data_IF_930879804670
#
_entry.id   IF_930879804670
#
_cell.length_a   1.000
_cell.length_b   1.000
_cell.length_c   1.000
_cell.angle_alpha   90.00
_cell.angle_beta   90.00
_cell.angle_gamma   90.00
#
_symmetry.space_group_name_H-M   'P 1'
#
loop_
_entity.id
_entity.type
_entity.pdbx_description
1 polymer ?
#
# COMPACT_ATOMS: atom_id res chain seq x y z
N UNK A 1 -33.28 12.58 -12.31
CA UNK A 1 -32.39 12.42 -13.30
C UNK A 1 -31.36 11.87 -13.67
N UNK A 2 -30.52 12.08 -13.12
CA UNK A 2 -28.75 11.85 -13.69
C UNK A 2 -28.40 10.59 -12.79
N UNK A 3 -28.99 10.32 -11.40
CA UNK A 3 -28.43 8.92 -11.04
C UNK A 3 -29.49 7.92 -11.59
N UNK A 4 -30.35 7.94 -12.02
CA UNK A 4 -31.25 6.87 -12.86
C UNK A 4 -30.91 6.87 -14.69
N UNK A 5 -30.51 7.65 -14.73
CA UNK A 5 -29.67 8.06 -16.20
C UNK A 5 -27.82 7.04 -16.47
N UNK A 6 -27.46 7.45 -15.38
CA UNK A 6 -26.42 7.01 -14.79
C UNK A 6 -26.17 5.39 -14.43
N UNK A 7 -27.30 4.83 -13.75
CA UNK A 7 -27.73 4.14 -13.14
C UNK A 7 -27.60 2.65 -14.55
N UNK A 8 -28.85 3.51 -15.29
CA UNK A 8 -29.05 2.87 -16.67
C UNK A 8 -27.88 2.60 -17.61
N UNK A 9 -26.71 3.46 -17.56
CA UNK A 9 -25.59 3.43 -18.61
C UNK A 9 -25.05 2.24 -18.01
N UNK A 10 -24.52 2.47 -16.69
CA UNK A 10 -23.95 1.18 -15.81
C UNK A 10 -24.70 0.00 -15.91
N UNK A 11 -25.80 -0.54 -15.78
CA UNK A 11 -26.50 -1.58 -16.02
C UNK A 11 -26.03 -2.19 -17.43
N UNK A 12 -25.97 -1.36 -18.63
CA UNK A 12 -26.05 -1.49 -20.04
C UNK A 12 -24.28 -2.16 -20.27
N UNK A 13 -23.36 -1.10 -19.33
CA UNK A 13 -21.42 -1.65 -19.65
C UNK A 13 -21.67 -2.76 -18.32
N UNK A 14 -22.44 -2.99 -17.74
CA UNK A 14 -22.53 -4.25 -16.65
C UNK A 14 -22.87 -5.17 -17.62
N UNK A 15 -23.53 -5.72 -18.28
CA UNK A 15 -24.96 -6.57 -19.23
C UNK A 15 -23.70 -6.74 -20.33
N UNK A 16 -22.75 -5.86 -20.82
CA UNK A 16 -21.95 -5.97 -22.14
C UNK A 16 -20.33 -6.79 -21.61
N UNK A 17 -19.97 -6.77 -20.23
CA UNK A 17 -19.20 -7.16 -19.88
C UNK A 17 -19.33 -8.68 -19.09
N UNK A 18 -20.90 -9.04 -19.20
CA UNK A 18 -20.94 -10.51 -19.23
C UNK A 18 -20.50 -11.58 -19.56
N UNK A 19 -19.81 -11.30 -20.78
CA UNK A 19 -19.21 -12.59 -21.58
C UNK A 19 -17.80 -12.59 -21.78
N UNK A 20 -17.00 -11.58 -21.16
CA UNK A 20 -15.84 -11.52 -20.56
C UNK A 20 -15.51 -12.26 -18.91
N UNK A 21 -16.43 -12.07 -18.55
CA UNK A 21 -16.09 -12.47 -17.25
C UNK A 21 -15.75 -13.90 -16.58
N UNK A 22 -15.85 -14.98 -17.68
CA UNK A 22 -15.66 -16.33 -17.40
C UNK A 22 -13.75 -16.20 -17.75
N UNK A 23 -13.13 -15.47 -18.57
CA UNK A 23 -11.49 -15.02 -18.98
C UNK A 23 -10.69 -14.15 -17.55
N UNK A 24 -11.69 -13.69 -16.59
CA UNK A 24 -10.90 -13.30 -15.95
C UNK A 24 -11.33 -13.85 -14.37
N UNK A 25 -12.36 -14.92 -14.01
CA UNK A 25 -12.39 -15.29 -12.97
C UNK A 25 -11.22 -16.32 -13.10
N UNK A 26 -11.20 -17.36 -14.07
CA UNK A 26 -10.41 -18.50 -14.07
C UNK A 26 -8.26 -18.07 -13.10
N UNK A 27 -8.59 -16.44 -13.37
CA UNK A 27 -6.97 -15.85 -12.70
C UNK A 27 -6.67 -15.91 -11.16
N UNK A 28 -6.20 -16.83 -10.51
CA UNK A 28 -6.24 -16.54 -9.22
C UNK A 28 -6.44 -15.41 -8.45
N UNK A 29 -6.09 -14.33 -8.93
CA UNK A 29 -5.98 -12.88 -8.32
C UNK A 29 -7.66 -12.81 -8.22
N UNK A 30 -8.74 -13.04 -8.98
CA UNK A 30 -10.17 -12.49 -9.37
C UNK A 30 -10.94 -13.46 -8.60
N UNK A 31 -10.56 -14.82 -8.65
CA UNK A 31 -11.01 -16.19 -8.15
C UNK A 31 -12.45 -15.69 -7.32
N UNK A 32 -12.31 -15.05 -6.50
CA UNK A 32 -13.17 -14.94 -5.45
C UNK A 32 -14.27 -13.08 -5.18
N UNK A 33 -13.08 -12.26 -5.88
CA UNK A 33 -13.59 -10.70 -6.18
C UNK A 33 -14.75 -10.73 -6.75
N UNK A 34 -14.64 -11.35 -7.95
CA UNK A 34 -15.44 -11.19 -9.57
C UNK A 34 -16.81 -11.66 -8.87
N UNK A 35 -16.64 -13.03 -8.56
CA UNK A 35 -18.11 -13.31 -8.82
C UNK A 35 -19.07 -12.93 -7.41
N UNK A 36 -17.92 -12.62 -6.38
CA UNK A 36 -18.75 -11.88 -5.31
C UNK A 36 -18.88 -10.48 -5.55
N UNK A 37 -18.44 -9.77 -6.71
CA UNK A 37 -18.62 -8.28 -6.74
C UNK A 37 -19.83 -7.97 -8.10
N UNK A 38 -19.59 -9.01 -8.75
CA UNK A 38 -20.02 -9.23 -10.25
C UNK A 38 -21.64 -9.68 -9.93
N UNK A 39 -21.94 -10.73 -9.52
CA UNK A 39 -23.28 -11.68 -9.28
C UNK A 39 -23.36 -11.68 -7.54
N UNK A 40 -22.99 -10.88 -6.72
CA UNK A 40 -23.35 -11.08 -5.48
C UNK A 40 -23.00 -12.26 -5.10
N UNK A 41 -22.14 -13.45 -5.23
CA UNK A 41 -22.12 -14.45 -4.60
C UNK A 41 -21.63 -14.11 -3.18
N UNK A 42 -22.23 -15.05 -2.50
CA UNK A 42 -21.55 -14.79 -0.50
C UNK A 42 -21.14 -13.69 -0.30
N UNK A 43 -21.79 -12.60 -0.58
CA UNK A 43 -21.76 -11.33 -0.45
C UNK A 43 -23.05 -10.34 0.01
N UNK A 44 -23.45 -10.77 0.39
CA UNK A 44 -24.64 -10.34 1.14
C UNK A 44 -24.26 -8.74 1.77
N UNK A 45 -25.39 -8.01 1.61
CA UNK A 45 -25.36 -6.32 2.66
C UNK A 45 -25.41 -6.71 3.75
N UNK A 46 -24.27 -5.63 4.19
CA UNK A 46 -23.86 -5.25 5.78
C UNK A 46 -25.58 -5.54 6.58
N UNK A 47 -25.35 -6.21 7.72
CA UNK A 47 -26.62 -6.30 8.59
C UNK A 47 -26.44 -4.99 9.13
N UNK A 48 -25.80 -4.93 9.88
CA UNK A 48 -25.82 -3.83 10.92
C UNK A 48 -25.56 -2.13 10.14
N UNK A 49 -26.01 -1.42 10.62
CA UNK A 49 -25.93 -0.08 10.39
C UNK A 49 -24.97 0.55 11.47
N UNK A 50 -23.84 0.84 10.80
CA UNK A 50 -22.56 1.03 11.53
C UNK A 50 -21.65 1.74 10.75
N UNK A 51 -20.43 2.45 10.83
CA UNK A 51 -19.35 2.74 10.20
C UNK A 51 -18.86 2.01 9.11
N UNK A 52 -19.24 2.43 7.61
CA UNK A 52 -18.26 1.54 6.45
C UNK A 52 -17.65 2.66 6.07
N UNK A 53 -16.32 1.49 5.93
CA UNK A 53 -15.53 1.72 5.88
C UNK A 53 -15.08 1.18 4.11
N UNK A 54 -14.60 1.82 3.11
CA UNK A 54 -14.33 1.30 1.90
C UNK A 54 -12.42 1.11 1.41
N UNK A 55 -12.36 0.46 0.73
CA UNK A 55 -10.93 0.52 0.45
C UNK A 55 -10.53 -0.45 -0.63
N UNK A 56 -9.76 -0.17 -1.85
CA UNK A 56 -9.55 -0.88 -2.81
C UNK A 56 -8.47 -2.01 -2.82
N UNK A 57 -7.71 -1.67 -2.24
CA UNK A 57 -6.03 -2.79 -1.93
C UNK A 57 -5.91 -2.83 -0.40
N UNK A 58 -5.04 -4.10 -0.81
CA UNK A 58 -3.92 -4.11 0.98
C UNK A 58 -3.44 -2.91 1.55
N UNK A 59 -2.90 -2.06 0.61
CA UNK A 59 -2.26 -1.06 1.45
C UNK A 59 -3.14 0.17 2.04
N UNK A 60 -4.31 0.36 0.92
CA UNK A 60 -5.52 1.43 1.40
C UNK A 60 -6.34 0.61 2.57
N UNK A 61 -6.54 -0.34 2.49
CA UNK A 61 -6.76 -1.71 3.72
C UNK A 61 -5.92 -1.33 5.06
N UNK A 62 -5.17 -1.59 5.10
CA UNK A 62 -3.80 -1.23 6.26
C UNK A 62 -3.77 0.40 6.80
N UNK A 63 -3.74 1.22 5.30
CA UNK A 63 -3.96 2.38 5.78
C UNK A 63 -5.45 2.87 6.66
N UNK A 64 -6.26 2.18 6.54
CA UNK A 64 -7.40 2.62 7.25
C UNK A 64 -7.21 1.97 8.61
N UNK A 65 -6.50 1.39 8.84
CA UNK A 65 -6.84 0.68 10.06
C UNK A 65 -6.97 1.31 11.48
N UNK A 66 -5.62 2.79 11.77
CA UNK A 66 -5.68 3.60 12.45
C UNK A 66 -7.34 4.07 12.52
N UNK A 67 -8.32 4.10 12.02
CA UNK A 67 -9.64 4.64 11.79
C UNK A 67 -10.87 3.38 12.18
N UNK A 68 -9.96 2.20 11.80
CA UNK A 68 -10.97 1.34 11.77
C UNK A 68 -10.99 0.59 13.20
N UNK A 69 -9.68 0.56 14.13
CA UNK A 69 -10.03 0.29 15.19
C UNK A 69 -10.70 1.10 16.51
N UNK A 70 -11.09 2.52 15.98
CA UNK A 70 -11.47 2.91 16.67
C UNK A 70 -13.34 3.17 16.86
N UNK A 71 -13.09 2.18 16.09
CA UNK A 71 -15.26 1.75 15.70
C UNK A 71 -15.66 0.52 16.19
N UNK A 72 -16.75 0.17 16.78
CA UNK A 72 -16.92 -0.94 17.62
C UNK A 72 -17.74 -1.64 16.07
N UNK A 73 -17.87 -2.97 15.74
CA UNK A 73 -18.45 -3.48 14.73
C UNK A 73 -18.25 -3.04 13.31
N UNK A 74 -16.80 -2.40 13.13
CA UNK A 74 -17.48 -1.84 11.57
C UNK A 74 -17.67 -2.54 10.46
N UNK A 75 -18.36 -1.65 9.58
CA UNK A 75 -18.47 -2.51 8.03
C UNK A 75 -17.24 -2.30 7.21
N UNK A 76 -16.85 -3.29 6.13
CA UNK A 76 -15.64 -3.25 5.53
C UNK A 76 -16.05 -3.56 3.91
N UNK A 77 -16.31 -2.37 2.91
CA UNK A 77 -15.90 -3.48 1.50
C UNK A 77 -14.55 -2.93 0.92
N UNK A 78 -14.37 -4.15 0.25
CA UNK A 78 -12.97 -4.13 -0.72
C UNK A 78 -13.32 -4.25 -2.02
N UNK A 79 -12.12 -4.47 -2.61
CA UNK A 79 -11.61 -4.89 -4.19
C UNK A 79 -10.91 -6.17 -4.13
N UNK A 80 -9.84 -6.02 -3.50
CA UNK A 80 -9.04 -7.07 -3.48
C UNK A 80 -8.83 -8.26 -2.99
N UNK A 81 -8.67 -9.84 -3.62
CA UNK A 81 -8.76 -10.70 -2.42
C UNK A 81 -7.71 -10.28 -1.21
N UNK A 82 -6.54 -9.26 -1.57
CA UNK A 82 -5.64 -8.96 -0.61
C UNK A 82 -5.94 -7.86 0.21
N UNK A 83 -7.06 -7.06 -0.27
CA UNK A 83 -7.63 -6.13 0.89
C UNK A 83 -8.39 -6.88 1.46
N UNK A 84 -9.20 -8.21 1.04
CA UNK A 84 -10.34 -8.52 1.96
C UNK A 84 -9.21 -9.59 3.02
N UNK A 85 -8.09 -9.64 2.92
CA UNK A 85 -7.62 -10.61 3.73
C UNK A 85 -7.16 -9.87 4.89
N UNK A 86 -6.70 -9.10 4.75
CA UNK A 86 -6.39 -8.06 5.44
C UNK A 86 -7.76 -7.14 6.33
N UNK A 87 -8.59 -6.96 5.86
CA UNK A 87 -9.92 -6.31 6.46
C UNK A 87 -10.68 -8.04 7.56
N UNK A 88 -10.47 -8.88 7.10
CA UNK A 88 -10.93 -10.18 7.98
C UNK A 88 -9.96 -10.25 9.37
N UNK A 89 -8.80 -9.70 9.46
CA UNK A 89 -8.09 -9.39 10.77
C UNK A 89 -8.92 -8.08 11.70
N UNK A 90 -9.64 -7.67 11.53
CA UNK A 90 -10.15 -6.49 12.46
C UNK A 90 -11.54 -7.84 13.02
N UNK A 91 -11.15 -7.87 14.36
CA UNK A 91 -12.33 -8.18 15.06
C UNK A 91 -13.46 -7.67 14.81
N UNK A 92 -15.00 -8.63 14.90
CA UNK A 92 -16.04 -7.88 14.95
C UNK A 92 -16.44 -7.41 13.54
N UNK A 93 -15.56 -6.96 12.74
CA UNK A 93 -16.03 -6.49 11.34
C UNK A 93 -16.82 -7.21 10.47
N UNK A 94 -17.83 -6.56 9.66
CA UNK A 94 -18.39 -7.51 8.41
C UNK A 94 -17.72 -7.05 7.11
N UNK A 95 -16.95 -7.81 7.01
CA UNK A 95 -16.27 -7.69 5.72
C UNK A 95 -17.07 -7.87 4.33
N UNK A 96 -17.11 -7.41 3.35
CA UNK A 96 -17.30 -7.73 2.08
C UNK A 96 -16.96 -7.33 0.80
N UNK A 97 -16.85 -7.21 -0.30
CA UNK A 97 -16.74 -7.01 -1.58
C UNK A 97 -17.52 -6.19 -2.19
N UNK A 98 -17.34 -4.43 -2.60
CA UNK A 98 -18.12 -3.73 -3.12
C UNK A 98 -18.33 -4.08 -4.48
N UNK A 99 -19.87 -4.05 -4.49
CA UNK A 99 -20.31 -4.78 -5.83
C UNK A 99 -20.36 -3.43 -6.93
N UNK A 100 -20.22 -3.89 -8.10
CA UNK A 100 -20.75 -3.01 -9.32
C UNK A 100 -21.62 -1.89 -9.33
N UNK A 101 -21.40 -0.54 -9.38
CA UNK A 101 -22.39 0.46 -8.83
C UNK A 101 -23.63 0.04 -9.20
N UNK A 102 -24.49 -0.45 -10.43
CA UNK A 102 -25.56 -0.62 -10.41
C UNK A 102 -26.29 -1.63 -9.30
N UNK A 103 -25.52 -2.59 -8.85
CA UNK A 103 -26.06 -3.88 -7.80
C UNK A 103 -26.15 -2.84 -6.31
N UNK A 104 -25.70 -1.63 -5.89
CA UNK A 104 -25.45 -0.85 -4.86
C UNK A 104 -27.20 -0.24 -4.49
N UNK A 105 -27.25 -0.62 -5.42
CA UNK A 105 -29.53 0.01 -5.06
C UNK A 105 -29.95 -1.01 -4.22
N UNK A 106 -29.52 -2.04 -4.13
CA UNK A 106 -30.24 -3.31 -3.56
C UNK A 106 -28.92 -3.21 -2.49
N UNK A 107 -27.74 -3.57 -2.54
CA UNK A 107 -26.99 -4.26 -1.87
C UNK A 107 -26.66 -3.38 -0.56
N UNK A 108 -26.52 -1.70 -0.92
CA UNK A 108 -26.30 -1.28 -0.16
C UNK A 108 -26.78 -0.45 0.72
N UNK A 109 -26.73 -0.80 2.16
CA UNK A 109 -28.03 -0.27 2.98
C UNK A 109 -28.10 0.80 4.16
N UNK A 110 -28.95 1.66 4.88
CA UNK A 110 -28.38 2.48 5.69
C UNK A 110 -27.52 2.31 6.52
N UNK A 111 -26.33 3.35 6.55
CA UNK A 111 -24.97 3.37 7.37
C UNK A 111 -25.34 4.50 8.55
N UNK A 112 -24.54 4.55 9.26
CA UNK A 112 -23.82 6.13 9.83
C UNK A 112 -23.23 6.99 9.40
N UNK A 113 -21.71 6.55 8.59
CA UNK A 113 -21.23 7.12 8.03
C UNK A 113 -20.53 6.33 6.69
N UNK A 114 -19.99 6.43 5.57
CA UNK A 114 -19.39 5.79 4.85
C UNK A 114 -17.84 6.86 5.05
N UNK A 115 -16.79 6.30 4.78
CA UNK A 115 -15.57 6.46 4.82
C UNK A 115 -14.91 5.83 3.77
N UNK A 116 -14.36 6.56 2.70
CA UNK A 116 -13.57 5.75 1.49
C UNK A 116 -12.57 6.45 0.85
N UNK A 117 -11.25 5.40 0.78
CA UNK A 117 -9.64 5.72 1.27
C UNK A 117 -9.51 6.37 -0.23
N UNK A 118 -8.93 7.05 -0.61
CA UNK A 118 -8.16 7.53 -1.62
C UNK A 118 -8.57 8.28 -3.14
N UNK A 119 -8.94 7.41 -3.88
CA UNK A 119 -9.13 7.96 -4.96
C UNK A 119 -10.55 6.73 -5.99
N UNK A 120 -11.10 6.54 -5.13
CA UNK A 120 -12.44 5.50 -5.28
C UNK A 120 -13.23 5.94 -5.16
N UNK A 121 -13.49 7.24 -6.31
CA UNK A 121 -14.82 7.98 -6.60
C UNK A 121 -16.09 7.55 -7.09
N UNK A 122 -16.60 6.57 -6.75
CA UNK A 122 -17.51 5.91 -7.30
C UNK A 122 -19.25 6.50 -6.88
N UNK A 123 -19.68 6.93 -7.83
CA UNK A 123 -20.97 8.09 -7.89
C UNK A 123 -21.91 7.10 -6.99
N UNK A 124 -22.27 6.24 -7.43
CA UNK A 124 -23.52 5.63 -6.96
C UNK A 124 -23.14 5.01 -5.60
N UNK A 125 -21.87 5.05 -4.98
CA UNK A 125 -21.65 4.46 -3.49
C UNK A 125 -21.78 5.67 -2.83
N UNK A 126 -21.36 7.09 -3.04
CA UNK A 126 -21.42 8.39 -2.42
C UNK A 126 -23.21 8.89 -2.67
N UNK A 127 -23.31 8.61 -3.65
CA UNK A 127 -24.95 9.33 -3.49
C UNK A 127 -25.98 8.78 -3.00
N UNK A 128 -25.98 7.10 -3.06
CA UNK A 128 -26.89 6.40 -2.30
C UNK A 128 -26.66 6.18 -0.85
N UNK A 129 -25.09 6.34 -0.59
CA UNK A 129 -24.93 6.46 0.82
C UNK A 129 -25.48 7.48 1.76
N UNK A 130 -25.33 9.48 0.97
CA UNK A 130 -25.87 10.30 1.33
C UNK A 130 -26.88 10.17 1.37
N UNK A 131 -27.66 9.75 0.37
CA UNK A 131 -29.77 10.07 0.19
C UNK A 131 -30.04 8.68 1.25
N UNK A 132 -29.29 7.87 1.94
CA UNK A 132 -29.60 7.30 2.80
C UNK A 132 -29.29 7.53 4.55
N UNK A 133 -28.99 8.62 4.42
CA UNK A 133 -28.61 9.35 5.47
C UNK A 133 -26.92 8.98 6.38
N UNK A 134 -26.25 8.39 5.86
CA UNK A 134 -24.79 8.17 6.37
C UNK A 134 -24.16 9.87 5.55
N UNK A 135 -23.36 10.30 6.70
CA UNK A 135 -22.44 11.12 6.68
C UNK A 135 -21.40 10.62 5.44
N UNK A 136 -20.73 11.46 4.76
CA UNK A 136 -19.53 10.99 3.37
C UNK A 136 -18.67 11.63 3.34
N UNK A 137 -17.65 10.61 4.23
CA UNK A 137 -15.92 11.35 3.58
C UNK A 137 -15.64 10.78 2.84
N UNK A 138 -14.62 11.07 2.16
CA UNK A 138 -13.09 11.09 1.47
C UNK A 138 -11.86 11.73 2.05
N UNK A 139 -11.28 10.34 2.94
CA UNK A 139 -10.09 10.14 3.42
C UNK A 139 -8.60 10.01 2.66
N UNK A 140 -7.66 10.71 3.26
CA UNK A 140 -6.58 10.54 2.30
C UNK A 140 -6.42 10.81 0.93
N UNK A 141 -7.50 11.41 0.19
CA UNK A 141 -7.33 12.25 -0.89
C UNK A 141 -6.39 12.42 -1.39
N UNK A 142 -6.22 11.63 -2.74
CA UNK A 142 -5.04 12.24 -3.39
C UNK A 142 -5.55 12.01 -5.14
N UNK A 143 -4.73 13.14 -6.08
CA UNK A 143 -5.33 13.10 -7.08
C UNK A 143 -3.58 12.88 -7.85
N UNK A 144 -3.23 12.29 -8.60
CA UNK A 144 -1.55 12.81 -9.36
C UNK A 144 -2.39 12.88 -10.59
N UNK A 145 -0.81 14.59 -11.05
CA UNK A 145 -1.27 14.84 -12.10
C UNK A 145 -1.85 14.48 -14.03
N UNK A 146 -1.25 13.63 -13.70
CA UNK A 146 -1.95 12.68 -14.81
C UNK A 146 -3.28 12.22 -14.49
N UNK A 147 -3.42 11.65 -13.52
CA UNK A 147 -5.12 11.55 -13.62
C UNK A 147 -6.15 13.02 -13.58
N UNK A 148 -5.22 14.15 -12.84
CA UNK A 148 -6.50 15.13 -12.64
C UNK A 148 -6.53 15.38 -14.08
N UNK A 149 -5.10 15.94 -15.47
CA UNK A 149 -5.57 15.92 -16.44
C UNK A 149 -6.84 14.78 -17.39
N UNK A 150 -6.95 13.62 -16.59
CA UNK A 150 -8.19 13.08 -17.48
C UNK A 150 -9.48 13.52 -16.77
N UNK A 151 -9.48 13.96 -15.16
CA UNK A 151 -10.43 14.42 -14.82
C UNK A 151 -11.29 15.14 -14.79
N UNK A 152 -10.12 16.57 -14.84
CA UNK A 152 -10.99 17.66 -15.35
C UNK A 152 -11.82 17.78 -16.75
N UNK A 153 -11.10 16.91 -17.86
CA UNK A 153 -12.25 16.57 -19.16
C UNK A 153 -13.51 16.15 -18.56
N UNK A 154 -13.83 15.67 -17.40
CA UNK A 154 -15.15 14.79 -17.38
C UNK A 154 -15.61 15.66 -15.75
N UNK A 155 -15.02 17.07 -15.29
CA UNK A 155 -15.39 17.56 -14.36
C UNK A 155 -16.66 17.36 -14.03
N UNK A 156 -17.61 17.51 -14.82
CA UNK A 156 -19.01 17.52 -14.95
C UNK A 156 -19.44 16.57 -14.05
N UNK A 157 -18.79 15.35 -14.43
CA UNK A 157 -19.66 14.01 -13.47
C UNK A 157 -18.71 14.25 -12.02
N UNK A 158 -17.29 14.34 -11.72
CA UNK A 158 -16.90 14.75 -10.67
C UNK A 158 -17.54 15.51 -9.68
N UNK A 159 -17.64 16.43 -10.18
CA UNK A 159 -18.54 17.44 -9.43
C UNK A 159 -20.45 16.95 -8.76
N UNK A 160 -20.44 16.10 -9.34
CA UNK A 160 -21.74 15.63 -9.15
C UNK A 160 -21.51 14.30 -8.01
N UNK A 161 -20.49 13.29 -8.33
CA UNK A 161 -19.61 12.77 -6.79
C UNK A 161 -19.63 13.41 -5.92
N UNK A 162 -18.47 14.83 -5.86
CA UNK A 162 -18.22 15.65 -5.00
C UNK A 162 -19.67 16.36 -3.98
N UNK A 163 -20.59 16.69 -4.90
CA UNK A 163 -21.86 16.90 -4.11
C UNK A 163 -22.49 16.17 -3.08
N UNK A 164 -21.68 15.03 -3.81
CA UNK A 164 -22.35 13.44 -2.04
C UNK A 164 -21.69 12.94 -1.56
N UNK A 165 -20.40 14.05 -1.33
CA UNK A 165 -19.68 14.31 -0.40
C UNK A 165 -19.30 14.71 0.72
N UNK A 166 -19.59 14.71 1.66
CA UNK A 166 -19.89 16.07 3.18
C UNK A 166 -18.31 16.83 3.39
N UNK A 167 -17.40 15.94 3.47
CA UNK A 167 -15.90 16.41 3.72
C UNK A 167 -15.11 15.74 3.29
N UNK A 168 -13.95 16.29 2.91
CA UNK A 168 -12.98 15.61 2.07
C UNK A 168 -11.27 15.90 2.81
N UNK A 169 -10.64 14.87 2.89
CA UNK A 169 -9.62 14.86 3.69
C UNK A 169 -8.07 14.36 3.05
N UNK A 170 -7.29 15.72 2.50
CA UNK A 170 -6.16 15.53 1.25
C UNK A 170 -5.07 15.15 1.84
N UNK A 171 -4.04 15.26 1.12
CA UNK A 171 -2.89 14.31 1.57
C UNK A 171 -1.99 15.78 1.98
N UNK A 172 -1.99 16.84 0.90
CA UNK A 172 -1.56 18.03 0.16
C UNK A 172 -2.19 19.28 -0.10
N UNK A 173 -1.43 19.99 -0.01
CA UNK A 173 -2.07 21.48 -0.56
C UNK A 173 -2.24 21.14 -1.97
N UNK A 174 -1.54 20.66 -2.60
CA UNK A 174 -1.48 20.52 -4.36
C UNK A 174 -3.10 19.22 -4.18
N UNK A 175 -2.88 18.38 -3.43
CA UNK A 175 -4.19 17.51 -3.59
C UNK A 175 -5.37 18.71 -3.49
N UNK A 176 -5.28 19.38 -2.55
CA UNK A 176 -6.68 19.64 -2.08
C UNK A 176 -7.27 20.99 -3.03
N UNK A 177 -6.12 21.51 -3.81
CA UNK A 177 -6.44 22.51 -5.28
C UNK A 177 -6.60 21.53 -6.17
N UNK A 178 -6.04 20.33 -6.36
CA UNK A 178 -6.84 19.49 -8.02
C UNK A 178 -8.27 19.06 -7.13
N UNK A 179 -8.67 18.71 -6.16
CA UNK A 179 -9.92 17.99 -5.66
C UNK A 179 -10.50 19.20 -5.30
N UNK A 180 -10.50 20.72 -5.14
CA UNK A 180 -11.41 21.85 -5.37
C UNK A 180 -11.29 22.26 -6.73
N UNK A 181 -10.56 21.92 -7.37
CA UNK A 181 -10.62 21.85 -9.01
C UNK A 181 -11.72 21.16 -9.64
N UNK A 182 -12.15 19.86 -9.06
CA UNK A 182 -12.72 19.47 -9.61
C UNK A 182 -14.84 18.93 -8.92
N UNK A 183 -14.29 20.21 -7.82
CA UNK A 183 -15.67 19.89 -7.60
C UNK A 183 -16.08 19.84 -5.71
N UNK A 184 -14.75 19.59 -5.28
CA UNK A 184 -15.02 19.88 -4.12
C UNK A 184 -14.76 21.10 -3.00
N UNK A 185 -15.98 20.74 -2.05
CA UNK A 185 -16.20 22.15 -1.17
C UNK A 185 -16.00 22.34 0.55
N UNK A 186 -15.31 21.27 0.88
CA UNK A 186 -15.10 21.16 2.37
C UNK A 186 -13.97 20.32 2.26
N UNK A 187 -12.48 20.62 1.76
CA UNK A 187 -11.38 20.19 1.57
C UNK A 187 -10.22 20.64 2.84
N UNK A 188 -10.13 19.35 3.58
CA UNK A 188 -9.39 19.77 4.48
C UNK A 188 -7.82 19.10 4.51
N UNK A 189 -6.44 19.62 4.69
CA UNK A 189 -5.50 19.15 4.32
C UNK A 189 -4.83 18.01 5.76
N UNK A 190 -4.61 16.71 6.03
CA UNK A 190 -4.46 16.44 7.15
C UNK A 190 -3.18 15.36 7.42
N UNK A 191 -2.40 15.15 6.12
CA UNK A 191 -1.22 14.27 5.40
C UNK A 191 -1.61 13.07 5.26
N UNK A 192 -0.68 11.97 4.69
CA UNK A 192 -0.89 11.20 4.65
C UNK A 192 -0.93 10.16 5.62
N UNK A 193 -2.29 9.61 6.21
CA UNK A 193 -2.90 8.31 7.13
C UNK A 193 -1.96 7.44 7.26
N UNK A 194 -1.24 7.03 6.04
CA UNK A 194 -0.96 5.43 5.67
C UNK A 194 0.58 5.27 6.45
N UNK A 195 0.90 7.09 7.01
CA UNK A 195 2.14 7.19 7.28
C UNK A 195 1.76 6.73 9.61
N UNK A 196 0.27 6.50 9.80
CA UNK A 196 0.68 6.86 10.97
C UNK A 196 0.29 5.11 11.42
N UNK A 197 0.38 3.91 10.35
CA UNK A 197 0.21 2.34 10.34
C UNK A 197 2.07 2.27 10.45
N UNK A 198 2.04 1.82 11.93
CA UNK A 198 3.20 1.22 12.07
C UNK A 198 3.09 -0.29 11.51
N UNK A 199 4.51 -0.34 11.17
CA UNK A 199 4.83 -1.71 11.19
C UNK A 199 5.83 -2.21 12.20
N UNK A 200 4.83 -3.60 12.64
CA UNK A 200 4.97 -4.26 13.82
C UNK A 200 5.92 -5.50 13.41
N UNK A 201 6.96 -5.86 14.05
CA UNK A 201 7.98 -7.28 13.86
C UNK A 201 7.12 -8.16 14.40
N UNK A 202 6.92 -9.20 13.90
CA UNK A 202 5.94 -10.11 14.00
C UNK A 202 6.88 -11.41 15.04
N UNK A 203 8.34 -11.44 14.76
CA UNK A 203 9.39 -12.11 14.80
C UNK A 203 10.42 -11.19 15.86
N UNK A 204 11.49 -11.82 16.73
CA UNK A 204 12.57 -11.04 17.15
C UNK A 204 13.89 -11.93 16.16
N UNK A 205 14.54 -11.38 15.71
CA UNK A 205 16.02 -11.87 15.37
C UNK A 205 17.13 -11.11 15.95
N UNK A 206 18.06 -12.41 16.17
CA UNK A 206 18.80 -11.52 16.97
C UNK A 206 20.67 -11.45 15.53
N UNK A 207 21.11 -10.32 15.56
CA UNK A 207 22.31 -10.07 14.77
C UNK A 207 23.45 -10.52 15.39
N UNK A 208 24.38 -10.95 15.28
CA UNK A 208 25.76 -10.87 15.81
C UNK A 208 26.83 -10.06 15.35
N UNK A 209 26.46 -9.11 14.27
CA UNK A 209 27.67 -8.33 13.62
C UNK A 209 26.70 -7.19 12.77
N UNK A 210 27.30 -6.42 12.72
CA UNK A 210 26.55 -5.24 11.97
C UNK A 210 25.77 -5.93 10.50
N UNK A 211 24.38 -5.83 10.50
CA UNK A 211 23.65 -6.16 9.65
C UNK A 211 23.37 -5.06 8.00
N UNK A 212 23.67 -5.06 7.50
CA UNK A 212 23.72 -4.68 5.77
C UNK A 212 22.03 -5.58 5.11
N UNK A 213 21.45 -4.96 4.32
CA UNK A 213 20.02 -5.44 3.96
C UNK A 213 19.66 -5.17 2.89
N UNK A 214 20.02 -5.41 1.77
CA UNK A 214 19.55 -5.31 0.51
C UNK A 214 17.70 -5.85 0.29
N UNK A 215 17.13 -4.92 0.27
CA UNK A 215 15.34 -5.21 0.67
C UNK A 215 14.98 -4.95 -0.66
N UNK A 216 14.33 -5.74 -1.04
CA UNK A 216 13.27 -6.05 -2.29
C UNK A 216 13.84 -5.73 -3.77
N UNK A 217 14.94 -6.33 -3.61
CA UNK A 217 15.69 -6.52 -4.88
C UNK A 217 15.39 -7.16 -6.00
N UNK A 218 15.74 -6.35 -6.86
CA UNK A 218 15.53 -7.11 -8.27
C UNK A 218 17.04 -7.32 -9.10
N UNK A 219 16.52 -7.99 -10.29
CA UNK A 219 17.80 -8.29 -10.87
C UNK A 219 18.25 -7.02 -11.91
N UNK A 220 19.51 -6.29 -11.72
CA UNK A 220 20.40 -7.24 -11.67
C UNK A 220 21.40 -6.75 -10.27
N UNK A 221 19.97 -6.24 -9.70
CA UNK A 221 20.73 -5.40 -8.05
C UNK A 221 21.41 -6.78 -7.14
N UNK A 222 21.24 -7.64 -6.96
CA UNK A 222 21.33 -9.08 -5.98
C UNK A 222 23.26 -8.76 -6.12
N UNK A 223 23.75 -8.98 -7.75
CA UNK A 223 24.41 -9.47 -8.03
C UNK A 223 25.65 -7.84 -7.74
N UNK A 224 24.68 -6.70 -7.91
CA UNK A 224 25.63 -5.52 -7.93
C UNK A 224 26.25 -5.40 -6.39
N UNK A 225 24.38 -5.71 -5.41
CA UNK A 225 25.55 -5.24 -3.84
C UNK A 225 25.67 -6.11 -2.99
N UNK A 226 25.69 -7.67 -3.81
CA UNK A 226 26.41 -8.62 -3.03
C UNK A 226 28.10 -8.23 -3.40
N UNK A 227 28.21 -8.20 -4.68
CA UNK A 227 29.77 -7.79 -5.13
C UNK A 227 30.24 -6.36 -4.54
N UNK A 228 29.69 -5.06 -4.41
CA UNK A 228 30.16 -4.08 -4.07
C UNK A 228 30.45 -4.52 -2.04
N UNK A 229 29.50 -5.12 -1.85
CA UNK A 229 29.49 -5.94 -0.39
C UNK A 229 30.52 -6.39 -0.17
N UNK A 230 30.83 -7.55 -0.68
CA UNK A 230 32.32 -8.51 -0.83
C UNK A 230 33.32 -7.58 -1.08
N UNK A 231 33.44 -6.56 -1.77
CA UNK A 231 34.65 -5.53 -1.92
C UNK A 231 34.91 -4.82 -0.97
N UNK A 232 34.01 -4.14 0.16
CA UNK A 232 34.32 -2.95 0.82
C UNK A 232 33.71 -3.58 2.37
N UNK A 233 33.21 -4.78 2.46
CA UNK A 233 32.59 -4.91 3.94
C UNK A 233 32.67 -6.33 4.41
N UNK A 234 33.14 -7.60 3.61
CA UNK A 234 33.03 -8.61 4.04
C UNK A 234 33.70 -8.98 5.53
N UNK A 235 33.38 -9.87 6.34
CA UNK A 235 34.21 -10.31 7.37
C UNK A 235 33.92 -9.52 8.99
N UNK A 236 33.51 -7.65 8.43
CA UNK A 236 33.03 -7.02 9.06
C UNK A 236 31.42 -6.99 9.54
N UNK A 237 30.83 -7.06 8.37
CA UNK A 237 29.16 -7.28 8.77
C UNK A 237 28.54 -8.26 8.30
N UNK A 238 27.24 -9.08 8.35
CA UNK A 238 26.28 -9.51 7.34
C UNK A 238 25.46 -8.81 6.36
N UNK A 239 25.40 -9.55 5.25
CA UNK A 239 24.64 -9.38 4.14
C UNK A 239 23.73 -9.77 4.10
N UNK A 240 21.85 -9.77 4.68
CA UNK A 240 20.97 -9.90 4.30
C UNK A 240 20.17 -9.70 2.73
N UNK A 241 20.31 -10.57 2.15
CA UNK A 241 19.56 -10.21 0.75
C UNK A 241 18.00 -10.78 0.42
N UNK A 242 16.67 -9.83 0.09
CA UNK A 242 15.35 -9.93 0.14
C UNK A 242 14.64 -9.50 -1.26
N UNK A 243 14.91 -10.60 -1.88
CA UNK A 243 14.05 -10.83 -3.44
C UNK A 243 12.93 -10.24 -3.00
N UNK A 244 12.45 -9.35 -4.25
CA UNK A 244 10.91 -9.06 -4.18
C UNK A 244 9.93 -9.77 -4.43
N UNK A 245 10.55 -11.13 -5.44
CA UNK A 245 9.55 -11.75 -6.18
C UNK A 245 9.79 -13.56 -5.40
N UNK A 246 9.35 -14.06 -5.05
CA UNK A 246 9.00 -15.20 -4.40
C UNK A 246 9.56 -16.42 -5.60
N UNK A 247 9.08 -16.22 -6.92
CA UNK A 247 9.66 -16.98 -8.28
C UNK A 247 11.35 -16.96 -8.11
N UNK A 248 11.36 -15.89 -7.98
CA UNK A 248 13.31 -15.73 -8.14
C UNK A 248 14.17 -16.34 -6.92
N UNK A 249 13.22 -16.78 -5.97
CA UNK A 249 14.14 -17.02 -5.02
C UNK A 249 15.40 -18.47 -5.08
N UNK A 250 14.70 -19.18 -5.94
CA UNK A 250 16.04 -19.96 -6.29
C UNK A 250 17.17 -19.54 -7.11
N UNK A 251 16.58 -18.79 -8.28
CA UNK A 251 17.85 -17.87 -8.84
C UNK A 251 18.66 -17.47 -8.05
N UNK A 252 18.34 -16.45 -7.40
CA UNK A 252 19.14 -15.71 -5.99
C UNK A 252 19.69 -16.58 -5.54
N UNK A 253 19.22 -17.91 -5.14
CA UNK A 253 19.81 -18.94 -4.15
C UNK A 253 21.53 -19.21 -4.60
N UNK A 254 21.24 -19.69 -6.02
CA UNK A 254 22.62 -20.10 -7.16
C UNK A 254 23.33 -18.97 -7.38
N UNK A 255 23.13 -17.76 -7.30
CA UNK A 255 23.44 -16.36 -7.87
C UNK A 255 24.84 -16.02 -6.43
N UNK A 256 24.05 -16.73 -5.11
CA UNK A 256 24.56 -16.12 -4.15
C UNK A 256 25.30 -16.90 -3.71
N UNK A 257 24.62 -18.71 -3.74
CA UNK A 257 25.57 -19.58 -3.42
C UNK A 257 27.17 -19.24 -4.29
N UNK A 258 27.04 -19.07 -5.62
CA UNK A 258 28.13 -18.75 -6.45
C UNK A 258 28.92 -17.94 -5.58
N UNK A 259 29.39 -17.03 -5.36
CA UNK A 259 29.65 -15.47 -5.01
C UNK A 259 30.08 -15.88 -3.44
N UNK A 260 29.42 -17.03 -2.29
CA UNK A 260 30.27 -17.65 -1.55
C UNK A 260 30.88 -18.56 -1.48
N UNK A 261 30.53 -19.52 -2.49
CA UNK A 261 31.70 -20.58 -2.56
C UNK A 261 33.44 -19.62 -3.00
N UNK A 262 32.90 -18.85 -4.28
CA UNK A 262 34.19 -18.12 -4.63
C UNK A 262 35.09 -17.60 -3.38
N UNK A 263 34.52 -16.43 -2.66
CA UNK A 263 34.74 -15.63 -1.86
C UNK A 263 35.32 -16.54 -0.27
N UNK A 264 35.03 -17.79 -0.34
CA UNK A 264 35.25 -18.64 1.21
C UNK A 264 34.24 -18.31 2.25
N UNK A 265 33.28 -17.59 1.99
CA UNK A 265 32.08 -17.13 2.86
C UNK A 265 31.04 -18.35 3.70
N UNK A 266 30.75 -17.74 4.68
CA UNK A 266 29.05 -18.50 5.12
C UNK A 266 27.91 -18.16 4.25
N UNK A 267 27.10 -19.03 3.69
CA UNK A 267 26.05 -19.04 3.29
C UNK A 267 25.13 -19.81 3.58
N UNK A 268 23.63 -19.31 3.92
CA UNK A 268 22.83 -20.10 4.23
C UNK A 268 21.44 -19.32 3.97
N UNK A 269 20.19 -20.39 3.45
CA UNK A 269 18.85 -19.91 3.19
C UNK A 269 17.85 -19.62 4.73
N UNK A 270 17.17 -18.39 4.99
CA UNK A 270 16.65 -18.23 6.01
C UNK A 270 15.66 -19.11 6.05
N UNK A 271 15.33 -20.16 5.26
CA UNK A 271 14.39 -21.17 5.55
C UNK A 271 14.59 -22.54 6.24
N UNK A 272 16.41 -22.46 5.50
CA UNK A 272 17.19 -23.44 6.43
C UNK A 272 17.46 -23.08 7.56
N UNK A 273 17.94 -22.18 8.14
CA UNK A 273 18.40 -21.59 9.10
C UNK A 273 17.70 -20.18 9.81
N UNK A 274 16.83 -20.25 10.67
CA UNK A 274 16.27 -18.93 10.90
C UNK A 274 17.33 -18.18 11.69
N UNK A 275 18.32 -17.89 11.67
CA UNK A 275 19.29 -16.74 12.24
C UNK A 275 20.36 -15.61 11.07
N UNK A 276 20.81 -14.61 12.06
CA UNK A 276 21.34 -14.06 10.64
C UNK A 276 23.23 -14.27 10.87
N UNK A 277 23.49 -15.74 11.58
CA UNK A 277 24.87 -16.07 11.72
C UNK A 277 25.69 -16.68 10.19
N UNK A 278 25.83 -15.66 9.75
CA UNK A 278 26.43 -16.03 8.45
C UNK A 278 27.22 -15.04 7.35
N UNK A 279 28.00 -14.96 7.15
CA UNK A 279 28.28 -13.40 5.73
C UNK A 279 26.90 -13.29 4.81
N UNK A 280 26.42 -14.14 4.51
CA UNK A 280 25.55 -13.72 3.32
C UNK A 280 24.22 -14.89 3.59
N UNK A 281 23.12 -14.30 4.14
CA UNK A 281 22.10 -14.80 4.63
C UNK A 281 20.73 -14.58 3.59
N UNK A 282 20.46 -15.59 2.54
CA UNK A 282 19.21 -15.52 1.71
C UNK A 282 17.67 -15.29 2.46
N UNK A 283 16.92 -14.23 2.20
CA UNK A 283 15.38 -14.52 2.71
C UNK A 283 14.86 -15.07 1.89
N UNK A 284 14.28 -15.82 1.69
CA UNK A 284 13.75 -16.72 0.75
C UNK A 284 12.11 -16.94 1.64
N UNK A 285 11.87 -16.13 2.08
CA UNK A 285 10.62 -16.09 2.97
C UNK A 285 9.66 -14.99 2.83
N UNK A 286 8.08 -14.77 2.54
CA UNK A 286 7.50 -13.76 2.45
C UNK A 286 7.20 -13.00 3.73
N UNK A 287 6.93 -11.93 4.08
CA UNK A 287 6.50 -11.61 4.99
C UNK A 287 7.84 -11.37 6.37
N UNK A 288 8.84 -11.37 6.21
CA UNK A 288 9.96 -11.10 6.77
C UNK A 288 11.06 -9.72 7.13
N UNK A 289 10.00 -9.22 6.12
CA UNK A 289 10.81 -7.89 5.94
C UNK A 289 10.98 -6.64 6.82
N UNK A 290 9.57 -6.73 7.83
CA UNK A 290 9.94 -5.59 8.57
C UNK A 290 10.61 -6.18 10.07
N UNK A 291 10.45 -7.78 10.25
CA UNK A 291 11.52 -8.13 11.14
C UNK A 291 12.84 -7.69 11.49
N UNK A 292 13.16 -7.96 10.00
CA UNK A 292 14.68 -7.64 9.18
C UNK A 292 14.85 -5.92 9.61
N UNK A 293 14.12 -5.16 8.86
CA UNK A 293 14.23 -3.61 9.34
C UNK A 293 14.02 -3.61 10.58
N UNK A 294 14.04 -3.44 11.58
CA UNK A 294 14.23 -3.69 13.15
C UNK A 294 14.96 -4.48 13.56
N UNK A 295 16.02 -4.92 12.91
CA UNK A 295 17.58 -5.17 13.26
C UNK A 295 18.34 -4.78 12.49
N UNK A 296 18.33 -4.09 11.12
CA UNK A 296 18.89 -3.40 10.45
C UNK A 296 19.95 -2.60 10.62
N UNK A 297 21.26 -2.35 10.33
CA UNK A 297 21.92 -1.20 10.44
C UNK A 297 22.48 -0.35 8.93
N UNK A 298 21.32 -1.10 8.03
CA UNK A 298 22.02 -0.35 6.80
C UNK A 298 20.83 -0.90 5.63
N UNK A 299 19.85 0.07 5.33
CA UNK A 299 19.18 -0.92 4.22
C UNK A 299 19.57 -0.37 2.42
N UNK A 300 20.06 -0.89 1.82
CA UNK A 300 20.19 -0.68 0.52
C UNK A 300 18.43 -0.92 -0.35
N UNK A 301 17.69 -0.20 -0.35
CA UNK A 301 16.58 -0.09 -0.84
C UNK A 301 16.90 -0.60 -2.52
N UNK A 302 16.04 -1.78 -2.82
CA UNK A 302 16.31 -1.86 -4.52
C UNK A 302 14.98 -1.32 -5.01
N UNK A 303 14.83 -1.78 -6.31
CA UNK A 303 13.96 -1.37 -7.11
C UNK A 303 14.18 -0.34 -7.91
N UNK A 304 15.47 0.55 -7.67
CA UNK A 304 15.78 1.62 -7.67
C UNK A 304 17.45 1.83 -8.37
N UNK A 305 17.71 0.53 -8.36
CA UNK A 305 19.02 0.48 -9.21
C UNK A 305 18.86 -0.21 -10.63
N UNK A 306 17.83 -0.80 -10.38
CA UNK A 306 17.25 -1.15 -11.81
C UNK A 306 15.90 0.14 -12.14
N UNK A 307 15.61 0.23 -13.45
CA UNK A 307 14.62 0.44 -13.84
C UNK A 307 12.82 0.15 -13.18
N UNK A 308 12.84 -0.48 -12.31
CA UNK A 308 11.31 -0.75 -11.96
C UNK A 308 10.64 0.40 -11.07
N UNK A 309 11.27 1.04 -10.51
CA UNK A 309 10.74 2.59 -9.87
C UNK A 309 10.57 2.74 -8.85
N UNK A 310 11.65 2.43 -7.56
CA UNK A 310 11.73 2.06 -6.23
C UNK A 310 10.99 1.49 -5.51
N UNK A 311 11.29 0.74 -4.07
CA UNK A 311 10.02 0.26 -3.07
C UNK A 311 9.90 1.37 -2.12
N UNK A 312 9.08 0.61 -1.04
CA UNK A 312 8.49 1.91 -0.21
C UNK A 312 10.01 2.06 0.82
N UNK A 313 9.96 2.96 1.11
CA UNK A 313 11.13 3.72 2.05
C UNK A 313 10.13 4.01 3.37
N UNK A 314 9.04 3.76 3.74
CA UNK A 314 8.75 4.08 4.54
C UNK A 314 8.53 3.28 5.91
N UNK A 315 8.84 1.95 5.00
CA UNK A 315 8.89 0.77 6.18
C UNK A 315 10.55 0.73 6.86
N UNK A 316 11.71 0.71 6.14
CA UNK A 316 12.76 1.02 6.94
C UNK A 316 12.87 2.15 7.50
N UNK A 317 12.67 3.49 7.30
CA UNK A 317 12.65 4.54 8.05
C UNK A 317 11.91 4.37 9.30
N UNK A 318 10.61 4.16 9.34
CA UNK A 318 9.69 3.67 10.30
C UNK A 318 10.73 3.25 11.29
N UNK A 319 11.98 2.59 11.43
CA UNK A 319 12.62 1.65 12.16
C UNK A 319 13.99 2.74 12.66
N UNK A 320 14.44 3.90 12.10
CA UNK A 320 14.81 5.26 12.20
C UNK A 320 16.50 4.54 10.99
N UNK A 321 16.60 3.47 10.37
CA UNK A 321 17.48 2.77 9.27
C UNK A 321 18.05 3.51 8.67
N UNK A 322 19.53 3.91 8.49
CA UNK A 322 19.89 4.52 7.26
C UNK A 322 19.87 3.84 6.21
N UNK A 323 19.19 4.49 4.88
CA UNK A 323 18.87 3.70 4.00
C UNK A 323 19.88 4.67 2.88
N UNK A 324 20.33 3.98 1.78
CA UNK A 324 20.55 3.95 0.39
C UNK A 324 19.84 3.23 -0.53
N UNK A 325 19.59 4.11 -1.64
CA UNK A 325 18.76 3.67 -2.82
C UNK A 325 19.06 4.21 -3.86
N UNK A 326 18.87 3.58 -5.09
CA UNK A 326 19.07 4.07 -7.14
C UNK A 326 18.43 5.52 -6.90
N UNK A 327 18.79 5.99 -8.14
CA UNK A 327 18.15 7.07 -8.77
C UNK A 327 16.70 6.79 -9.29
N UNK A 328 16.07 5.50 -9.66
CA UNK A 328 14.99 5.14 -10.15
C UNK A 328 14.02 4.59 -9.39
N UNK A 329 13.34 6.40 -8.29
CA UNK A 329 12.14 6.34 -7.86
C UNK A 329 10.79 6.45 -8.28
N UNK A 330 10.63 6.64 -9.67
CA UNK A 330 9.92 7.47 -10.12
C UNK A 330 8.32 6.35 -9.95
N UNK A 331 8.12 5.49 -8.89
CA UNK A 331 6.71 5.06 -8.68
C UNK A 331 6.44 5.11 -7.33
N UNK A 332 7.29 5.51 -6.38
CA UNK A 332 7.45 5.57 -5.19
C UNK A 332 8.04 7.16 -4.67
N UNK A 333 7.83 8.27 -5.32
CA UNK A 333 8.82 9.77 -5.44
C UNK A 333 7.64 10.42 -4.22
N UNK A 334 6.80 10.21 -4.08
CA UNK A 334 5.87 10.63 -3.19
C UNK A 334 6.31 10.00 -1.38
N UNK A 335 6.08 9.23 -1.24
CA UNK A 335 6.74 7.99 -0.36
C UNK A 335 8.29 8.69 0.08
N UNK A 336 8.97 8.85 -1.16
CA UNK A 336 10.75 9.26 -0.62
C UNK A 336 10.66 10.23 -0.22
N UNK A 337 9.92 11.55 -0.93
CA UNK A 337 9.31 13.35 -0.31
C UNK A 337 8.94 12.87 1.12
N UNK A 338 8.64 11.77 1.52
CA UNK A 338 8.40 12.08 3.28
C UNK A 338 9.50 11.33 4.24
N UNK A 339 10.61 11.31 3.39
CA UNK A 339 11.80 10.48 4.23
C UNK A 339 12.73 11.42 3.75
N UNK A 340 13.63 11.90 5.24
CA UNK A 340 14.22 12.62 5.30
C UNK A 340 15.82 11.71 5.23
N UNK A 341 17.02 11.94 4.64
CA UNK A 341 18.25 11.12 4.62
C UNK A 341 18.46 10.07 4.27
N UNK A 342 17.59 9.64 3.29
CA UNK A 342 17.98 8.68 2.55
C UNK A 342 19.16 9.25 1.19
N UNK A 343 20.24 8.51 1.44
CA UNK A 343 21.19 9.09 0.54
C UNK A 343 20.47 8.43 -0.92
N UNK A 344 20.76 8.81 -1.94
CA UNK A 344 20.34 8.51 -3.56
C UNK A 344 21.85 8.50 -4.30
N UNK A 345 22.45 7.19 -4.48
CA UNK A 345 23.32 6.94 -5.36
C UNK A 345 23.56 6.43 -6.46
N UNK A 346 24.08 6.61 -7.55
CA UNK A 346 24.20 5.58 -8.60
C UNK A 346 24.96 4.31 -8.07
N UNK A 347 24.35 3.07 -9.29
CA UNK A 347 24.78 1.53 -9.28
C UNK A 347 26.94 2.08 -8.72
N UNK A 348 27.33 2.97 -9.56
CA UNK A 348 28.57 2.79 -9.58
C UNK A 348 29.54 3.49 -8.20
N UNK A 349 28.61 4.15 -7.63
CA UNK A 349 28.74 5.20 -6.05
C UNK A 349 28.45 4.50 -5.02
N UNK A 350 27.60 2.80 -5.45
CA UNK A 350 27.37 1.88 -4.49
C UNK A 350 28.12 1.68 -2.89
N UNK A 351 29.82 1.54 -3.63
CA UNK A 351 30.73 0.47 -2.97
C UNK A 351 30.98 2.13 -2.06
N UNK A 352 31.05 3.26 -2.48
CA UNK A 352 31.62 4.30 -1.62
C UNK A 352 30.38 4.45 -0.46
N UNK A 353 29.25 4.51 -0.84
CA UNK A 353 28.35 4.80 -0.25
C UNK A 353 28.09 3.94 1.27
N UNK A 354 28.62 2.77 0.72
CA UNK A 354 28.69 1.68 2.05
C UNK A 354 29.34 1.72 3.00
N UNK A 355 30.64 2.31 2.27
CA UNK A 355 31.77 2.77 3.54
C UNK A 355 31.68 4.02 4.64
N UNK A 356 30.45 5.20 4.20
CA UNK A 356 30.53 6.49 4.48
C UNK A 356 29.76 6.17 6.28
N UNK A 357 30.14 7.08 7.26
CA UNK A 357 29.12 7.36 8.10
C UNK A 357 27.59 7.21 7.61
N UNK A 358 26.63 6.21 7.98
CA UNK A 358 25.32 6.53 7.79
C UNK A 358 24.83 7.13 8.99
N UNK A 359 23.76 8.05 7.97
CA UNK A 359 23.23 8.64 8.83
C UNK A 359 21.30 8.38 9.06
N UNK A 360 20.97 7.70 9.86
CA UNK A 360 19.63 7.68 10.51
C UNK A 360 18.59 8.26 9.32
N UNK A 361 17.92 7.91 9.26
CA UNK A 361 16.61 8.48 8.07
C UNK A 361 15.45 8.99 8.87
N UNK A 362 14.70 9.69 9.02
CA UNK A 362 13.58 10.01 9.76
C UNK A 362 12.43 10.65 8.72
N UNK A 363 11.00 9.88 9.36
CA UNK A 363 9.46 10.33 8.66
C UNK A 363 9.49 11.61 8.68
N UNK A 364 9.87 12.89 8.24
CA UNK A 364 9.31 14.09 8.41
C UNK A 364 7.98 14.57 7.99
N UNK A 365 7.01 13.92 7.37
CA UNK A 365 5.61 13.95 6.62
C UNK A 365 4.67 13.68 8.41
N UNK A 366 4.02 14.57 8.24
CA UNK A 366 3.24 14.47 9.75
C UNK A 366 1.57 13.94 9.03
N UNK A 367 0.87 13.49 10.22
CA UNK A 367 -0.36 13.09 9.31
C UNK A 367 -1.46 13.46 10.66
N UNK A 368 -2.56 13.48 10.43
CA UNK A 368 -3.19 13.81 11.86
C UNK A 368 -4.73 12.80 11.73
N UNK A 369 -4.93 12.12 12.26
CA UNK A 369 -6.44 11.52 12.13
C UNK A 369 -7.52 12.25 12.91
N UNK A 370 -7.26 13.20 14.46
CA UNK A 370 -8.28 13.38 14.66
C UNK A 370 -9.14 14.26 14.26
N UNK A 371 -9.37 15.21 12.57
CA UNK A 371 -10.53 15.61 12.31
C UNK A 371 -10.94 15.08 11.64
N UNK A 372 -10.54 13.76 11.03
CA UNK A 372 -11.45 12.96 11.00
C UNK A 372 -12.62 11.68 11.87
N UNK A 373 -11.79 11.65 12.98
CA UNK A 373 -12.04 11.34 14.43
C UNK A 373 -13.27 11.76 14.34
N UNK A 374 -12.75 13.27 14.27
CA UNK A 374 -13.89 13.80 15.23
C UNK A 374 -15.21 13.77 14.65
N UNK A 375 -15.30 14.01 12.94
CA UNK A 375 -16.41 13.58 12.25
C UNK A 375 -17.11 12.60 12.12
N UNK A 376 -16.23 11.55 12.87
CA UNK A 376 -17.31 9.91 13.12
C UNK A 376 -17.67 10.09 14.54
N UNK A 377 -16.89 10.38 15.24
CA UNK A 377 -17.84 11.24 16.85
C UNK A 377 -19.00 11.06 16.77
N UNK A 378 -18.88 12.23 15.94
CA UNK A 378 -20.87 12.93 15.35
C UNK A 378 -21.89 11.94 15.23
N UNK A 379 -21.52 11.09 14.55
CA UNK A 379 -22.19 10.03 14.08
C UNK A 379 -22.53 8.87 14.48
N UNK A 380 -21.63 8.22 15.78
CA UNK A 380 -21.64 7.52 16.50
C UNK A 380 -22.84 7.58 17.56
#
# INVERSE_FOLDING_TARGET
MFAYLYTALGWGLWLLSLPFLPLFILKKKYRQSLPARWLLLSNPSFSRRSIHFHACSLGETKGLAPLIQEVDEPNISVITQTGCAEALKYEGAQVRYLPFEPLLWWWLRPQKALVVMEAELWYLLFFLSKRRGAKTLLVNARISERSFSRYKRFSWLYRRIFASIDKVFAQSEEDRRRLEALGAKDVEVVGNIKLLAKPEPTKAYEKIRPLIVAASTHDPEEEIIATEWVMRLKGDTTLAVVPRHPERFDEVDELLGHIAKREGLRYHRLSQKENFDADIVLVDRMGELVNIYAIADLVVLGGSFAQVGGHNPLEPAFFGVPIISGPHIFNQKESYSYVDGIEIVEASELGQALTKPWRPTAIVAKADIEPIMKELRDVV
#
